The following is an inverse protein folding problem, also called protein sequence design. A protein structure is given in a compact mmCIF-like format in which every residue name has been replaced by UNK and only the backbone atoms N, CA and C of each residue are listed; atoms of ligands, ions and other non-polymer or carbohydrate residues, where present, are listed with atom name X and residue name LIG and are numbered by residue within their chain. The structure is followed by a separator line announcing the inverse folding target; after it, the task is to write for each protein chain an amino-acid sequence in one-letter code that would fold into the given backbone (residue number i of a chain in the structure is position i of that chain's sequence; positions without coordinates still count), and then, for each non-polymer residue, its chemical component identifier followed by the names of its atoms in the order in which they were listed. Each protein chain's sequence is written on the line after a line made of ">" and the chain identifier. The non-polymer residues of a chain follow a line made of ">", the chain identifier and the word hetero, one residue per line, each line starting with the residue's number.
data_IF_983019333630
#
_entry.id   IF_983019333630
#
_cell.length_a   1.000
_cell.length_b   1.000
_cell.length_c   1.000
_cell.angle_alpha   90.00
_cell.angle_beta   90.00
_cell.angle_gamma   90.00
#
_symmetry.space_group_name_H-M   'P 1'
#
loop_
_entity.id
_entity.type
_entity.pdbx_description
1 polymer ?
#
# COMPACT_ATOMS: atom_id res chain seq x y z
N UNK A 1 -2.71 -15.70 -6.99
CA UNK A 1 -2.42 -14.25 -7.40
C UNK A 1 -1.14 -13.54 -6.52
N UNK A 2 -0.79 -12.63 -7.58
CA UNK A 2 -0.12 -11.93 -6.77
C UNK A 2 -0.44 -10.20 -7.04
N UNK A 3 -0.39 -9.84 -5.48
CA UNK A 3 -1.69 -8.50 -5.72
C UNK A 3 -0.46 -7.47 -4.58
N UNK A 4 -0.45 -6.54 -5.39
CA UNK A 4 0.21 -5.34 -4.43
C UNK A 4 -1.19 -4.28 -3.81
N UNK A 5 -0.92 -4.11 -3.13
CA UNK A 5 -1.60 -3.40 -2.02
C UNK A 5 -0.73 -1.52 -1.33
N UNK A 6 -1.69 -0.59 -2.00
CA UNK A 6 -0.70 0.53 -1.46
C UNK A 6 -1.51 1.22 -0.07
N UNK A 7 -0.80 1.52 0.92
CA UNK A 7 -1.99 2.04 2.05
C UNK A 7 -1.80 0.79 2.74
N UNK A 8 -1.00 -0.37 2.25
CA UNK A 8 -0.78 -1.82 3.05
C UNK A 8 -1.11 -1.87 4.45
N UNK A 9 -0.36 -1.03 5.23
CA UNK A 9 -0.18 -0.67 6.65
C UNK A 9 -1.03 -0.12 7.04
N UNK A 10 -2.19 0.70 6.52
CA UNK A 10 -3.45 1.09 7.00
C UNK A 10 -4.44 0.66 7.23
N UNK A 11 -5.53 1.14 7.49
CA UNK A 11 -6.63 0.32 8.35
C UNK A 11 -7.04 -0.66 7.58
N UNK A 12 -7.93 -0.35 6.11
CA UNK A 12 -8.68 -1.50 4.83
C UNK A 12 -7.40 -2.30 4.73
N UNK A 13 -6.17 -1.83 4.43
CA UNK A 13 -4.91 -2.49 3.40
C UNK A 13 -4.58 -3.49 4.18
N UNK A 14 -3.91 -3.23 5.61
CA UNK A 14 -3.78 -4.53 6.67
C UNK A 14 -4.47 -5.90 6.58
N UNK A 15 -6.07 -5.28 7.00
CA UNK A 15 -6.88 -6.41 6.67
C UNK A 15 -7.06 -7.20 5.86
N UNK A 16 -6.70 -6.51 4.47
CA UNK A 16 -6.99 -7.09 2.79
C UNK A 16 -5.92 -7.76 2.52
N UNK A 17 -3.78 -7.41 3.35
CA UNK A 17 -3.22 -8.19 3.61
C UNK A 17 -3.32 -9.30 4.46
N UNK A 18 -4.06 -9.54 5.50
CA UNK A 18 -4.17 -10.68 6.00
C UNK A 18 -5.39 -11.80 5.33
N UNK A 19 -6.08 -11.11 4.95
CA UNK A 19 -7.25 -12.10 4.18
C UNK A 19 -6.49 -12.45 2.61
N UNK A 20 -6.02 -12.07 1.89
CA UNK A 20 -5.53 -12.32 0.92
C UNK A 20 -4.01 -13.50 1.08
N UNK A 21 -3.17 -13.35 2.20
CA UNK A 21 -2.50 -14.27 2.75
C UNK A 21 -3.38 -15.58 2.95
N UNK A 22 -3.69 -15.20 4.14
CA UNK A 22 -4.62 -16.50 4.36
C UNK A 22 -5.64 -17.25 3.11
N UNK A 23 -5.84 -16.55 2.36
CA UNK A 23 -6.73 -17.47 1.07
C UNK A 23 -6.11 -18.08 -0.03
N UNK A 24 -4.46 -17.89 0.54
CA UNK A 24 -3.06 -18.46 -0.06
C UNK A 24 -1.95 -17.59 -1.29
N UNK A 25 -2.51 -15.80 -1.42
CA UNK A 25 -2.14 -15.26 -2.31
C UNK A 25 -0.40 -15.14 -1.66
N UNK A 26 -0.12 -14.03 -2.85
CA UNK A 26 1.39 -13.24 -2.46
C UNK A 26 0.45 -11.57 -2.42
N UNK A 27 1.27 -11.20 -1.41
CA UNK A 27 0.97 -9.85 -1.08
C UNK A 27 2.03 -8.78 -0.74
N UNK A 28 2.67 -7.79 -1.72
CA UNK A 28 3.12 -6.44 -1.70
C UNK A 28 2.47 -5.58 -1.21
N UNK A 29 2.73 -5.71 0.50
CA UNK A 29 2.48 -4.12 0.72
C UNK A 29 3.18 -2.98 0.36
N UNK A 30 2.54 -2.07 -0.30
CA UNK A 30 3.45 -0.75 -0.06
C UNK A 30 2.67 0.35 0.71
N UNK A 31 3.37 1.06 1.67
CA UNK A 31 3.21 2.00 2.54
C UNK A 31 4.24 2.83 2.74
N UNK A 32 4.30 4.31 3.29
CA UNK A 32 5.27 5.08 3.52
C UNK A 32 5.43 5.64 5.14
N UNK A 33 4.04 4.81 5.72
CA UNK A 33 3.91 4.96 6.88
C UNK A 33 3.66 6.50 7.33
N UNK A 34 3.12 7.14 6.70
CA UNK A 34 2.67 8.30 7.25
C UNK A 34 1.76 8.64 8.04
N UNK A 35 0.45 7.77 7.67
CA UNK A 35 -0.17 7.58 8.85
C UNK A 35 -0.95 6.09 8.87
N UNK A 36 -0.26 5.09 8.24
CA UNK A 36 -0.22 3.63 8.22
C UNK A 36 0.96 3.58 9.90
N UNK A 37 0.90 2.30 10.62
CA UNK A 37 1.45 1.60 11.41
C UNK A 37 2.40 0.42 10.70
N UNK A 38 3.47 0.37 11.28
CA UNK A 38 4.24 -1.13 11.07
C UNK A 38 3.84 -2.24 11.79
N UNK A 39 3.54 -1.58 13.00
CA UNK A 39 2.57 -2.90 13.68
C UNK A 39 1.01 -3.74 13.10
N UNK A 40 0.53 -3.05 12.38
CA UNK A 40 -0.38 -3.28 11.43
C UNK A 40 -0.56 -4.75 10.24
N UNK A 41 0.61 -4.92 10.05
CA UNK A 41 1.79 -5.93 9.14
C UNK A 41 2.84 -6.69 10.05
N UNK A 42 2.89 -6.51 11.27
CA UNK A 42 4.20 -7.09 12.09
C UNK A 42 3.73 -9.01 11.95
N UNK A 43 2.77 -9.00 11.88
CA UNK A 43 2.48 -10.52 12.00
C UNK A 43 2.54 -11.59 10.67
N UNK A 44 2.95 -10.23 9.51
CA UNK A 44 2.94 -10.82 8.23
C UNK A 44 4.54 -11.40 7.80
N UNK A 45 5.49 -10.24 8.59
CA UNK A 45 6.98 -9.99 7.97
C UNK A 45 7.37 -11.33 8.20
N UNK A 46 7.17 -12.05 9.06
CA UNK A 46 7.85 -13.54 8.42
C UNK A 46 7.33 -14.40 7.58
N UNK A 47 6.00 -14.00 6.67
CA UNK A 47 5.55 -15.25 6.25
C UNK A 47 6.07 -15.10 4.53
N UNK A 48 6.34 -16.03 4.25
CA UNK A 48 6.97 -16.37 2.77
C UNK A 48 6.18 -15.94 1.31
N UNK A 49 4.99 -15.34 1.50
CA UNK A 49 4.53 -15.15 0.49
C UNK A 49 3.91 -13.41 0.66
N UNK A 50 4.36 -12.82 1.61
CA UNK A 50 4.13 -11.42 2.15
C UNK A 50 5.79 -10.54 2.00
N UNK A 51 5.42 -9.72 1.13
CA UNK A 51 6.76 -8.41 1.36
C UNK A 51 6.26 -7.28 1.36
N UNK A 52 6.91 -6.27 2.36
CA UNK A 52 6.39 -5.26 2.85
C UNK A 52 7.48 -4.36 2.13
N UNK A 53 7.54 -3.16 1.13
CA UNK A 53 8.13 -2.03 0.82
C UNK A 53 7.62 -0.49 1.11
N UNK A 54 8.58 -0.14 2.50
CA UNK A 54 8.18 0.95 2.66
C UNK A 54 8.37 2.57 1.78
N UNK A 55 7.46 2.62 1.17
CA UNK A 55 7.83 3.87 -0.22
C UNK A 55 6.85 4.67 -0.38
N UNK A 56 6.86 5.69 -0.55
CA UNK A 56 5.84 6.72 -1.22
C UNK A 56 5.30 6.63 -2.50
N UNK A 57 4.87 6.22 -3.15
CA UNK A 57 3.25 5.83 -4.13
C UNK A 57 3.46 7.21 -5.01
N UNK A 58 3.66 8.10 -4.38
CA UNK A 58 3.56 9.42 -5.23
C UNK A 58 4.80 9.51 -6.11
N UNK A 59 5.77 8.76 -5.89
CA UNK A 59 7.17 8.24 -6.71
C UNK A 59 7.37 7.13 -6.98
N UNK A 60 7.92 6.94 -8.47
CA UNK A 60 7.79 6.22 -9.28
C UNK A 60 7.97 5.33 -8.36
N UNK A 61 7.31 3.86 -8.38
CA UNK A 61 8.03 2.50 -8.16
C UNK A 61 8.29 1.45 -9.19
N UNK A 62 9.46 0.98 -9.16
CA UNK A 62 9.84 0.21 -10.39
C UNK A 62 9.50 -1.70 -9.85
N UNK A 63 8.68 -2.43 -10.69
CA UNK A 63 9.02 -3.86 -10.04
C UNK A 63 8.89 -5.17 -11.36
N UNK A 64 9.55 -5.51 -11.10
CA UNK A 64 10.10 -6.66 -12.34
C UNK A 64 9.19 -7.96 -12.62
N UNK A 65 8.28 -7.84 -11.07
CA UNK A 65 7.47 -9.05 -11.17
C UNK A 65 6.22 -8.75 -11.80
N UNK A 66 5.27 -9.65 -12.69
CA UNK A 66 4.15 -9.62 -12.98
C UNK A 66 2.97 -9.59 -11.32
N UNK A 67 1.96 -8.84 -11.99
CA UNK A 67 0.97 -8.93 -11.13
C UNK A 67 -0.15 -8.94 -11.68
N UNK A 68 -0.80 -9.81 -10.50
CA UNK A 68 -2.59 -10.29 -11.13
C UNK A 68 -3.58 -8.93 -10.84
N UNK A 69 -3.09 -7.90 -9.71
CA UNK A 69 -3.78 -6.88 -9.10
C UNK A 69 -3.01 -5.90 -8.59
N UNK A 70 -3.55 -4.52 -8.62
CA UNK A 70 -3.20 -3.63 -7.76
C UNK A 70 -4.53 -2.42 -7.25
N UNK A 71 -4.19 -3.37 -5.76
CA UNK A 71 -5.13 -2.41 -4.88
C UNK A 71 -4.82 -0.91 -4.06
N UNK A 72 -5.53 -0.19 -4.63
CA UNK A 72 -4.55 1.58 -4.24
C UNK A 72 -5.47 2.21 -3.20
N UNK A 73 -5.18 1.95 -1.74
CA UNK A 73 -5.86 2.38 -1.12
C UNK A 73 -4.80 3.63 -0.21
N UNK A 74 -4.18 3.59 -0.80
CA UNK A 74 -2.68 4.78 0.11
C UNK A 74 -3.29 6.47 0.07
N UNK A 75 -3.79 6.80 1.06
CA UNK A 75 -4.12 8.46 1.26
C UNK A 75 -4.01 8.52 2.92
N UNK A 76 -3.78 9.59 3.27
CA UNK A 76 -3.88 10.71 4.32
C UNK A 76 -5.41 10.80 4.75
N UNK A 77 -6.11 10.09 4.30
CA UNK A 77 -7.97 10.09 4.62
C UNK A 77 -8.38 10.61 5.61
N UNK A 78 -8.24 11.49 6.20
CA UNK A 78 -9.15 11.71 7.48
C UNK A 78 -9.24 13.34 7.60
N UNK A 79 -10.26 13.75 8.04
CA UNK A 79 -10.25 15.69 7.70
C UNK A 79 -9.17 16.13 9.16
N UNK A 80 -8.59 15.59 9.79
CA UNK A 80 -6.97 16.48 10.56
C UNK A 80 -6.43 16.14 9.87
N UNK A 81 -6.08 14.73 9.01
CA UNK A 81 -5.18 14.40 8.34
C UNK A 81 -4.76 15.63 6.77
N UNK A 82 -5.91 15.90 6.62
CA UNK A 82 -6.36 16.65 4.97
C UNK A 82 -5.21 17.73 5.29
N UNK A 83 -5.69 18.04 6.45
CA UNK A 83 -5.57 19.60 7.04
C UNK A 83 -3.52 19.62 7.92
N UNK A 84 -3.28 18.38 8.12
CA UNK A 84 -1.67 18.19 7.89
C UNK A 84 -0.92 17.63 7.73
N UNK A 85 -1.49 17.28 6.60
CA UNK A 85 -0.85 16.63 5.44
C UNK A 85 -1.42 17.28 4.11
N UNK A 86 -2.05 18.43 3.54
CA UNK A 86 -2.53 18.48 2.17
C UNK A 86 -1.31 19.00 1.24
N UNK A 87 -0.62 18.97 1.15
CA UNK A 87 0.61 18.31 0.24
C UNK A 87 0.57 16.74 -0.62
N UNK A 88 0.44 16.24 0.40
CA UNK A 88 1.16 14.21 0.37
C UNK A 88 -0.34 14.18 -0.19
N UNK A 89 -1.17 14.61 0.72
CA UNK A 89 -2.93 14.35 0.05
C UNK A 89 -3.25 14.45 -1.33
N UNK A 90 -2.70 15.86 -1.89
CA UNK A 90 -3.03 16.53 -3.13
C UNK A 90 -2.45 15.25 -4.35
N UNK A 91 -0.51 15.07 -3.50
CA UNK A 91 0.05 14.34 -4.30
C UNK A 91 -0.29 12.86 -4.79
N UNK A 92 -0.59 12.25 -4.01
CA UNK A 92 -0.94 11.04 -3.37
C UNK A 92 -2.25 10.42 -4.30
N UNK A 93 -2.90 11.18 -4.05
CA UNK A 93 -4.78 11.38 -5.13
C UNK A 93 -4.33 11.72 -6.27
N UNK A 94 -3.25 12.18 -7.11
CA UNK A 94 -3.15 11.94 -8.53
C UNK A 94 -1.92 11.79 -9.04
N UNK A 95 0.09 11.89 -8.24
CA UNK A 95 0.63 11.34 -8.62
C UNK A 95 0.52 9.93 -8.53
N UNK A 96 0.00 9.24 -6.79
CA UNK A 96 0.05 7.81 -6.85
C UNK A 96 -0.72 7.20 -7.42
N UNK A 97 -2.09 8.01 -7.88
CA UNK A 97 -3.14 7.31 -8.61
C UNK A 97 -2.38 6.84 -10.10
N UNK A 98 -1.25 7.65 -10.98
CA UNK A 98 -0.79 7.99 -11.88
C UNK A 98 -0.11 7.03 -12.04
N UNK A 99 0.97 6.60 -10.81
CA UNK A 99 2.24 5.58 -10.74
C UNK A 99 1.28 4.03 -10.25
N UNK A 100 0.36 4.40 -9.48
CA UNK A 100 -0.45 2.99 -9.66
C UNK A 100 -0.94 1.73 -10.74
N UNK A 101 -1.24 3.43 -11.84
CA UNK A 101 -2.04 2.63 -12.76
C UNK A 101 -1.13 2.22 -13.92
N UNK A 102 0.33 3.21 -13.60
CA UNK A 102 1.48 2.76 -14.20
C UNK A 102 1.97 1.81 -13.94
N UNK A 103 1.54 0.93 -12.83
CA UNK A 103 2.38 -0.14 -12.51
C UNK A 103 1.21 -1.84 -12.82
N UNK A 104 0.29 -1.29 -13.41
CA UNK A 104 -1.25 -1.92 -13.38
C UNK A 104 -1.24 -2.16 -15.08
#
# INVERSE_FOLDING_TARGET
>A
MRVLITGGAGFIGSHLCDRLIADGHEVICVDNLITGKASNVARLQSHTRFRFIQHNISQALVLEEALDYVLHFASPASPPDYLKYPIQTLKVGSLGTLNALGIA
#
